data_IF_547383153562
#
_entry.id   IF_547383153562
#
_cell.length_a   1.000
_cell.length_b   1.000
_cell.length_c   1.000
_cell.angle_alpha   90.00
_cell.angle_beta   90.00
_cell.angle_gamma   90.00
#
_symmetry.space_group_name_H-M   'P 1'
#
loop_
_entity.id
_entity.type
_entity.pdbx_description
1 polymer ?
#
# COMPACT_ATOMS: atom_id res chain seq x y z
N UNK A 1 -5.95 0.10 25.66
CA UNK A 1 -4.81 0.88 25.85
C UNK A 1 -3.88 -0.80 25.87
N UNK A 2 -2.95 -1.13 24.73
CA UNK A 2 -2.85 -2.24 23.98
C UNK A 2 -1.15 -1.81 25.22
N UNK A 3 -0.39 -2.91 26.00
CA UNK A 3 0.41 -2.78 26.63
C UNK A 3 1.90 -2.34 26.18
N UNK A 4 3.19 -1.81 26.69
CA UNK A 4 4.07 -1.61 25.66
C UNK A 4 4.84 -2.51 25.82
N UNK A 5 4.78 -3.74 26.51
CA UNK A 5 5.50 -5.05 26.29
C UNK A 5 5.22 -5.51 25.09
N UNK A 6 6.56 -5.37 24.15
CA UNK A 6 6.80 -6.44 22.83
C UNK A 6 7.37 -7.45 23.29
N UNK A 7 6.57 -8.44 22.99
CA UNK A 7 7.11 -9.77 22.32
C UNK A 7 7.44 -10.07 21.56
N UNK A 8 8.71 -9.96 21.52
CA UNK A 8 9.96 -9.98 20.19
C UNK A 8 9.71 -11.56 20.03
N UNK A 9 10.16 -11.77 19.24
CA UNK A 9 10.32 -13.06 18.73
C UNK A 9 8.85 -13.96 19.24
N UNK A 10 8.24 -15.18 18.69
CA UNK A 10 7.69 -16.14 18.75
C UNK A 10 9.05 -17.37 19.12
N UNK A 11 9.01 -17.52 20.43
CA UNK A 11 9.65 -19.04 20.13
C UNK A 11 9.88 -19.94 19.86
N UNK A 12 8.93 -19.97 18.86
CA UNK A 12 8.37 -20.83 17.77
C UNK A 12 9.80 -20.56 16.37
N UNK A 13 9.80 -21.92 16.10
CA UNK A 13 10.72 -21.56 14.61
C UNK A 13 9.94 -21.06 13.73
N UNK A 14 10.85 -20.43 12.15
CA UNK A 14 9.73 -19.79 11.23
C UNK A 14 9.04 -20.89 10.50
N UNK A 15 9.45 -22.17 10.29
CA UNK A 15 8.78 -23.23 9.99
C UNK A 15 7.58 -24.06 10.42
N UNK A 16 7.63 -23.84 11.76
CA UNK A 16 6.46 -23.81 13.08
C UNK A 16 5.05 -23.12 12.41
N UNK A 17 5.76 -21.40 12.52
CA UNK A 17 5.32 -20.47 12.21
C UNK A 17 4.57 -20.16 10.64
N UNK A 18 5.22 -21.41 9.84
CA UNK A 18 4.35 -21.13 8.59
C UNK A 18 3.39 -22.13 8.51
N UNK A 19 3.40 -23.07 9.03
CA UNK A 19 2.65 -24.17 9.51
C UNK A 19 1.03 -23.94 10.19
N UNK A 20 1.26 -22.99 10.82
CA UNK A 20 0.46 -22.30 11.27
C UNK A 20 -0.40 -21.73 10.97
N UNK A 21 0.20 -21.09 9.83
CA UNK A 21 -0.35 -19.57 9.19
C UNK A 21 -1.45 -20.58 8.18
N UNK A 22 -0.56 -21.52 7.36
CA UNK A 22 -1.22 -22.58 6.40
C UNK A 22 -2.82 -23.57 7.31
N UNK A 23 -2.63 -23.43 8.46
CA UNK A 23 -3.60 -23.93 8.96
C UNK A 23 -4.65 -23.24 9.13
N UNK A 24 -4.32 -21.99 9.91
CA UNK A 24 -4.91 -20.81 9.92
C UNK A 24 -5.66 -20.29 8.29
N UNK A 25 -5.34 -19.96 7.40
CA UNK A 25 -5.46 -20.15 5.92
C UNK A 25 -6.84 -21.16 5.36
N UNK A 26 -6.30 -22.16 5.78
CA UNK A 26 -7.33 -23.18 5.65
C UNK A 26 -8.99 -23.35 6.16
N UNK A 27 -8.48 -22.93 7.63
CA UNK A 27 -9.78 -23.23 8.87
C UNK A 27 -10.44 -21.90 8.89
N UNK A 28 -9.86 -21.06 8.23
CA UNK A 28 -10.83 -19.54 8.36
C UNK A 28 -11.93 -19.36 7.55
N UNK A 29 -12.98 -18.82 8.06
CA UNK A 29 -14.40 -18.59 7.54
C UNK A 29 -14.49 -17.48 6.57
N UNK A 30 -13.04 -16.84 7.01
CA UNK A 30 -12.86 -15.08 6.18
C UNK A 30 -11.38 -14.85 6.36
N UNK A 31 -10.73 -13.74 5.41
CA UNK A 31 -9.86 -13.35 5.25
C UNK A 31 -9.57 -11.97 5.44
N UNK A 32 -9.18 -11.06 6.21
CA UNK A 32 -8.46 -10.00 6.09
C UNK A 32 -7.03 -9.49 5.80
N UNK A 33 -7.23 -9.25 4.21
CA UNK A 33 -5.77 -8.73 4.14
C UNK A 33 -5.13 -7.17 4.69
N UNK A 34 -4.34 -6.98 5.15
CA UNK A 34 -4.05 -5.42 5.62
C UNK A 34 -2.37 -5.28 4.73
N UNK A 35 -2.29 -4.60 3.72
CA UNK A 35 -1.04 -4.57 3.16
C UNK A 35 -0.48 -3.30 3.39
N UNK A 36 1.03 -3.08 3.73
CA UNK A 36 1.82 -1.88 3.82
C UNK A 36 2.79 -2.04 2.73
N UNK A 37 3.48 -0.68 2.80
CA UNK A 37 4.84 -0.60 1.93
C UNK A 37 6.05 -1.74 1.90
N UNK A 38 6.00 -2.80 2.68
CA UNK A 38 6.91 -3.87 2.52
C UNK A 38 5.91 -4.50 1.76
N UNK A 39 5.06 -5.21 1.42
CA UNK A 39 4.40 -6.26 0.19
C UNK A 39 4.87 -5.58 -0.99
N UNK A 40 4.95 -4.21 -1.16
CA UNK A 40 5.71 -3.63 -2.85
C UNK A 40 7.24 -3.77 -2.59
N UNK A 41 7.55 -4.00 -1.68
CA UNK A 41 9.24 -3.71 -1.34
C UNK A 41 9.18 -5.54 -2.04
N UNK A 42 8.85 -6.16 -1.26
CA UNK A 42 9.02 -7.85 -1.68
C UNK A 42 8.39 -7.63 -3.37
N UNK A 43 7.71 -6.84 -3.53
CA UNK A 43 7.50 -7.10 -4.98
C UNK A 43 8.67 -6.23 -6.35
N UNK A 44 9.33 -6.06 -5.07
CA UNK A 44 10.70 -5.15 -6.09
C UNK A 44 10.48 -3.41 -6.51
N UNK A 45 9.46 -2.94 -5.74
CA UNK A 45 9.48 -1.90 -5.51
C UNK A 45 10.11 -1.00 -4.56
N UNK A 46 11.38 -1.10 -4.85
CA UNK A 46 12.49 -0.58 -3.84
C UNK A 46 12.77 0.85 -4.36
N UNK A 47 12.83 1.91 -3.12
CA UNK A 47 13.49 3.04 -3.61
C UNK A 47 14.49 3.53 -3.86
N UNK A 48 15.22 2.59 -3.64
CA UNK A 48 17.11 2.76 -3.32
C UNK A 48 17.61 2.09 -4.33
N UNK A 49 18.90 2.33 -4.37
CA UNK A 49 19.69 1.49 -5.54
C UNK A 49 19.58 1.26 -6.58
N UNK A 50 19.73 0.15 -7.30
CA UNK A 50 19.99 0.21 -8.94
C UNK A 50 18.53 1.14 -9.48
N UNK A 51 17.17 0.99 -8.91
CA UNK A 51 15.64 1.27 -9.38
C UNK A 51 15.78 2.78 -9.11
N UNK A 52 16.68 2.72 -7.97
CA UNK A 52 16.44 4.74 -7.97
C UNK A 52 17.53 5.55 -9.03
N UNK A 53 19.31 4.57 -9.40
CA UNK A 53 19.93 5.12 -9.99
C UNK A 53 19.50 5.03 -11.24
N UNK A 54 18.72 4.14 -11.91
CA UNK A 54 18.74 3.89 -13.33
C UNK A 54 17.12 5.17 -13.89
N UNK A 55 16.70 5.67 -12.75
CA UNK A 55 16.01 6.89 -12.90
C UNK A 55 15.99 8.06 -12.34
N UNK A 56 16.59 7.98 -11.84
CA UNK A 56 17.11 9.75 -11.32
C UNK A 56 18.36 9.77 -11.02
N UNK A 57 18.94 9.16 -12.15
CA UNK A 57 20.29 9.77 -11.54
C UNK A 57 20.93 11.17 -11.85
N UNK A 58 20.53 12.15 -13.18
CA UNK A 58 20.09 13.35 -13.04
C UNK A 58 19.28 14.62 -12.04
N UNK A 59 18.19 13.74 -11.48
CA UNK A 59 18.14 14.35 -9.92
C UNK A 59 19.11 14.06 -9.18
N UNK A 60 19.65 13.40 -9.05
CA UNK A 60 20.56 12.87 -7.58
C UNK A 60 21.92 13.26 -8.05
N UNK A 61 22.60 13.69 -8.96
CA UNK A 61 23.59 14.71 -9.67
C UNK A 61 23.24 16.15 -9.18
N UNK A 62 21.85 16.59 -9.36
CA UNK A 62 21.69 18.00 -9.42
C UNK A 62 21.70 18.08 -7.61
N UNK A 63 20.16 17.15 -7.03
CA UNK A 63 20.02 17.66 -5.99
C UNK A 63 21.01 17.29 -4.61
N UNK A 64 21.65 16.07 -4.77
CA UNK A 64 21.89 14.72 -3.75
C UNK A 64 21.20 14.15 -3.30
N UNK A 65 19.90 13.65 -3.99
CA UNK A 65 19.10 12.43 -3.57
C UNK A 65 19.76 11.24 -3.68
N UNK A 66 19.33 10.19 -2.64
CA UNK A 66 19.46 9.36 -2.16
C UNK A 66 18.82 8.02 -2.35
N UNK A 67 17.75 8.47 -2.39
CA UNK A 67 16.39 7.81 -2.69
C UNK A 67 15.03 8.24 -3.49
N UNK A 68 14.39 7.35 -3.91
CA UNK A 68 12.74 8.17 -4.42
C UNK A 68 12.07 8.93 -3.62
N UNK A 69 11.86 8.79 -2.36
CA UNK A 69 11.20 9.56 -1.11
C UNK A 69 11.64 10.77 -0.81
N UNK A 70 13.21 11.15 -0.69
CA UNK A 70 13.45 12.25 -0.68
C UNK A 70 13.10 12.98 -1.46
N UNK A 71 13.74 12.82 -2.83
CA UNK A 71 12.42 13.54 -4.07
C UNK A 71 11.69 13.96 -3.98
N UNK A 72 10.59 13.06 -4.08
CA UNK A 72 9.49 13.30 -3.72
C UNK A 72 8.86 14.16 -2.65
N UNK A 73 9.39 14.75 -1.72
CA UNK A 73 9.23 16.11 -0.66
C UNK A 73 9.92 17.41 -1.11
N UNK A 74 10.62 16.89 -1.92
CA UNK A 74 11.90 18.09 -2.34
C UNK A 74 11.14 19.49 -3.10
N UNK A 75 11.48 20.70 -2.12
CA UNK A 75 10.26 21.82 -3.01
C UNK A 75 10.78 22.76 -4.39
N UNK A 76 10.83 21.79 -5.26
CA UNK A 76 11.39 22.11 -6.37
C UNK A 76 11.36 23.64 -7.30
N UNK A 77 12.06 24.10 -7.65
CA UNK A 77 11.90 25.37 -8.04
C UNK A 77 11.05 25.92 -8.96
N UNK A 78 10.57 24.97 -9.91
CA UNK A 78 9.30 25.09 -10.85
C UNK A 78 8.51 23.80 -11.04
N UNK A 79 7.15 24.35 -11.47
CA UNK A 79 6.05 23.44 -11.11
C UNK A 79 6.69 21.98 -13.05
N UNK A 80 7.45 22.56 -13.62
CA UNK A 80 7.58 21.69 -14.72
C UNK A 80 8.57 20.73 -14.48
N UNK A 81 9.77 20.85 -13.17
CA UNK A 81 10.52 20.36 -12.61
C UNK A 81 9.48 19.29 -11.53
N UNK A 82 8.88 19.73 -10.61
CA UNK A 82 8.96 18.84 -9.50
C UNK A 82 7.58 17.65 -10.56
N UNK A 83 7.04 18.04 -11.74
CA UNK A 83 6.06 16.92 -12.56
C UNK A 83 7.12 16.36 -13.03
N UNK A 84 8.42 16.90 -13.63
CA UNK A 84 9.79 15.94 -14.20
C UNK A 84 9.78 15.00 -13.48
N UNK A 85 10.34 15.06 -12.29
CA UNK A 85 10.59 13.67 -11.31
C UNK A 85 9.09 13.46 -10.54
N UNK A 86 8.14 13.58 -10.62
CA UNK A 86 7.18 12.78 -9.85
C UNK A 86 6.31 12.17 -11.12
N UNK A 87 6.49 12.59 -12.51
CA UNK A 87 5.83 11.46 -13.51
C UNK A 87 6.67 10.54 -13.64
N UNK A 88 7.84 10.48 -13.44
CA UNK A 88 9.24 9.46 -13.66
C UNK A 88 8.58 8.27 -12.39
N UNK A 89 8.36 9.18 -10.90
CA UNK A 89 8.25 8.39 -9.93
C UNK A 89 6.88 7.49 -10.00
N UNK A 90 5.60 8.22 -10.59
CA UNK A 90 4.29 7.64 -10.88
C UNK A 90 4.42 6.91 -12.05
N UNK A 91 5.09 7.14 -12.55
CA UNK A 91 5.62 5.75 -14.16
C UNK A 91 6.07 4.62 -13.40
N UNK A 92 7.20 4.94 -12.96
CA UNK A 92 7.67 3.35 -12.79
C UNK A 92 6.84 2.52 -11.52
N UNK A 93 6.02 3.53 -10.49
CA UNK A 93 5.43 2.91 -9.36
C UNK A 93 4.23 2.32 -9.69
N UNK A 94 3.20 2.65 -10.80
CA UNK A 94 1.99 2.49 -11.13
C UNK A 94 1.87 2.19 -12.38
N UNK A 95 2.27 2.26 -13.31
CA UNK A 95 2.32 2.18 -14.27
C UNK A 95 2.94 1.02 -14.87
N UNK A 96 4.31 0.85 -14.54
CA UNK A 96 5.27 -0.96 -14.89
C UNK A 96 4.71 -1.39 -13.87
N UNK A 97 5.23 -3.06 -14.60
CA UNK A 97 5.04 -4.26 -13.53
C UNK A 97 5.60 -4.18 -12.73
N UNK A 98 5.36 -4.99 -11.66
CA UNK A 98 6.03 -5.19 -10.25
C UNK A 98 6.79 -6.55 -10.70
N UNK A 99 8.53 -6.23 -10.60
CA UNK A 99 9.26 -6.99 -10.98
C UNK A 99 9.13 -8.63 -10.50
N UNK A 100 8.44 -8.83 -9.07
CA UNK A 100 7.96 -10.43 -8.80
C UNK A 100 6.89 -10.23 -9.00
N UNK A 101 6.15 -11.43 -8.83
CA UNK A 101 4.62 -11.81 -8.96
C UNK A 101 4.01 -12.18 -7.53
N UNK A 102 4.39 -11.03 -6.78
CA UNK A 102 4.07 -11.08 -5.05
C UNK A 102 2.49 -11.03 -5.27
N UNK A 103 1.76 -10.07 -5.69
CA UNK A 103 0.55 -9.87 -5.62
C UNK A 103 -0.22 -10.99 -6.00
N UNK A 104 0.17 -11.89 -7.07
CA UNK A 104 -0.34 -13.09 -8.35
C UNK A 104 -0.59 -14.15 -7.02
N UNK A 105 0.51 -14.07 -6.21
CA UNK A 105 0.80 -15.04 -5.46
C UNK A 105 -0.31 -15.13 -4.01
N UNK A 106 -0.06 -14.10 -3.62
CA UNK A 106 -0.92 -13.32 -2.49
C UNK A 106 -2.61 -14.03 -3.19
N UNK A 107 -3.24 -13.28 -4.56
CA UNK A 107 -4.08 -13.75 -4.94
C UNK A 107 -4.57 -15.28 -4.83
N UNK A 108 -3.54 -16.20 -5.48
CA UNK A 108 -3.63 -17.45 -5.40
C UNK A 108 -4.05 -17.92 -4.26
N UNK A 109 -3.58 -17.81 -3.25
CA UNK A 109 -3.45 -17.82 -1.69
C UNK A 109 -5.01 -17.70 -1.11
N UNK A 110 -5.70 -16.23 -1.60
CA UNK A 110 -6.80 -16.56 -1.28
C UNK A 110 -8.11 -16.05 -2.24
N UNK A 111 -7.78 -16.44 -3.33
CA UNK A 111 -8.65 -16.17 -4.11
C UNK A 111 -10.18 -17.05 -4.22
N UNK A 112 -10.08 -18.31 -3.45
CA UNK A 112 -11.18 -19.15 -3.24
C UNK A 112 -11.82 -18.84 -1.78
N UNK A 113 -11.42 -17.89 -0.85
CA UNK A 113 -11.73 -17.37 0.08
C UNK A 113 -12.56 -16.42 0.07
N UNK A 114 -13.28 -16.06 1.41
CA UNK A 114 -13.99 -15.01 1.31
C UNK A 114 -13.29 -14.18 1.95
N UNK A 115 -12.97 -13.16 1.42
CA UNK A 115 -12.03 -12.11 1.73
C UNK A 115 -11.58 -10.64 1.55
N UNK A 116 -11.57 -9.75 2.09
CA UNK A 116 -10.67 -8.50 1.75
C UNK A 116 -10.26 -7.88 1.80
N UNK A 117 -9.38 -6.70 1.42
CA UNK A 117 -8.19 -6.13 1.26
C UNK A 117 -8.32 -5.09 1.61
N UNK A 118 -7.78 -4.30 2.69
CA UNK A 118 -7.23 -2.82 3.17
C UNK A 118 -5.98 -2.78 2.73
N UNK A 119 -5.40 -1.46 1.93
CA UNK A 119 -4.16 -1.13 1.91
C UNK A 119 -4.02 0.46 2.20
N UNK A 120 -2.67 0.70 2.36
CA UNK A 120 -2.25 2.30 2.42
C UNK A 120 -1.43 2.17 0.99
N UNK A 121 -1.16 1.11 0.37
CA UNK A 121 -0.27 1.13 -0.83
C UNK A 121 -1.43 1.67 -1.92
N UNK A 122 -0.17 2.67 -2.63
CA UNK A 122 -1.05 3.39 -3.29
C UNK A 122 -0.31 3.48 -4.90
N UNK A 123 0.31 2.39 -4.92
CA UNK A 123 0.93 1.80 -6.46
C UNK A 123 0.05 0.78 -7.50
N UNK A 124 -1.37 0.97 -6.91
CA UNK A 124 -2.47 -0.31 -8.05
C UNK A 124 -2.02 -1.74 -8.09
N UNK A 125 -1.04 -2.60 -7.47
CA UNK A 125 -1.00 -3.48 -7.66
C UNK A 125 -1.61 -4.59 -7.37
N UNK A 126 -3.02 -4.65 -6.80
CA UNK A 126 -3.69 -5.26 -6.35
C UNK A 126 -4.67 -5.20 -7.19
N UNK A 127 -5.12 -4.41 -7.61
CA UNK A 127 -5.97 -4.25 -8.92
C UNK A 127 -5.40 -4.87 -10.41
N UNK A 128 -4.19 -4.73 -10.24
CA UNK A 128 -3.31 -5.39 -11.48
C UNK A 128 -2.87 -7.00 -11.62
N UNK A 129 -2.79 -7.05 -10.41
CA UNK A 129 -2.80 -8.92 -9.88
C UNK A 129 -4.42 -9.20 -10.20
N UNK A 130 -5.57 -8.51 -10.07
CA UNK A 130 -6.63 -9.04 -10.81
C UNK A 130 -7.59 -9.44 -9.31
N UNK A 131 -7.18 -8.32 -8.32
CA UNK A 131 -8.19 -8.84 -7.11
C UNK A 131 -9.33 -7.59 -7.52
N UNK A 132 -10.55 -8.41 -6.85
CA UNK A 132 -12.30 -7.94 -7.23
C UNK A 132 -11.87 -6.56 -6.62
N UNK A 133 -12.15 -5.10 -7.39
CA UNK A 133 -12.04 -4.04 -6.75
C UNK A 133 -13.11 -3.95 -5.53
N UNK A 134 -14.33 -4.69 -5.44
CA UNK A 134 -15.39 -4.79 -4.98
C UNK A 134 -14.94 -5.19 -3.15
N UNK A 135 -13.96 -6.29 -3.26
CA UNK A 135 -13.00 -6.38 -2.35
C UNK A 135 -11.64 -5.89 -2.01
N UNK A 136 -11.67 -4.42 -1.92
CA UNK A 136 -10.47 -3.58 -2.11
C UNK A 136 -10.78 -2.14 -1.69
N UNK A 137 -10.19 -2.03 -0.51
CA UNK A 137 -9.90 -0.39 -0.10
C UNK A 137 -8.73 0.22 -0.20
N UNK A 138 -8.33 0.49 -0.59
CA UNK A 138 -6.90 1.69 -1.06
C UNK A 138 -7.61 2.64 -0.51
N UNK A 139 -7.01 3.28 0.71
CA UNK A 139 -7.06 4.02 1.92
C UNK A 139 -6.45 5.18 1.96
N UNK A 140 -5.00 5.29 1.26
CA UNK A 140 -4.28 6.55 0.92
C UNK A 140 -4.29 6.97 -0.88
N UNK A 141 -5.37 6.77 -1.03
CA UNK A 141 -4.78 6.97 -2.62
C UNK A 141 -4.31 6.41 -3.69
N UNK A 142 -4.14 6.78 -5.02
CA UNK A 142 -3.38 6.12 -6.02
C UNK A 142 -2.85 7.08 -6.54
N UNK A 143 -1.51 6.79 -7.03
CA UNK A 143 -0.73 7.53 -7.72
C UNK A 143 -0.99 7.49 -9.34
N UNK A 144 -1.99 6.98 -9.67
CA UNK A 144 -3.09 7.28 -11.17
C UNK A 144 -4.06 8.13 -10.87
N UNK A 145 -3.86 8.64 -9.66
CA UNK A 145 -5.44 10.16 -10.12
C UNK A 145 -4.32 11.20 -9.56
N UNK A 146 -5.02 12.50 -10.58
CA UNK A 146 -4.71 13.33 -9.64
C UNK A 146 -6.03 13.88 -9.42
N UNK A 147 -5.66 15.09 -8.30
CA UNK A 147 -6.89 15.89 -7.86
C UNK A 147 -6.91 17.17 -7.88
N UNK A 148 -7.65 17.99 -7.51
CA UNK A 148 -7.25 19.70 -7.13
C UNK A 148 -6.52 19.83 -5.82
N UNK A 149 -5.40 20.85 -6.25
CA UNK A 149 -4.76 20.75 -4.77
C UNK A 149 -5.50 21.42 -4.31
N UNK A 150 -6.18 22.62 -4.26
CA UNK A 150 -7.28 23.11 -3.28
C UNK A 150 -8.65 22.74 -3.58
N UNK A 151 -9.35 21.64 -3.02
CA UNK A 151 -10.17 20.60 -3.44
C UNK A 151 -11.48 21.32 -3.91
N UNK A 152 -11.50 21.89 -4.56
CA UNK A 152 -12.81 22.23 -5.51
C UNK A 152 -13.88 21.70 -5.50
N UNK A 153 -13.64 20.28 -5.70
CA UNK A 153 -14.99 19.60 -6.40
C UNK A 153 -14.64 18.65 -5.05
N UNK A 154 -14.99 17.18 -5.20
CA UNK A 154 -14.79 15.33 -4.55
C UNK A 154 -14.81 14.74 -5.33
N UNK A 155 -14.02 15.24 -6.75
CA UNK A 155 -13.64 13.98 -7.50
C UNK A 155 -12.37 14.14 -7.87
N UNK A 156 -11.73 12.74 -8.43
CA UNK A 156 -10.67 12.51 -8.74
C UNK A 156 -10.35 12.15 -10.10
N UNK A 157 -9.15 12.22 -10.85
CA UNK A 157 -9.23 12.47 -12.06
C UNK A 157 -8.75 11.40 -12.75
N UNK A 158 -8.34 10.60 -13.51
CA UNK A 158 -6.89 9.47 -14.59
C UNK A 158 -5.91 10.28 -14.92
N UNK A 159 -4.77 10.08 -14.40
CA UNK A 159 -3.55 10.96 -14.91
C UNK A 159 -3.21 9.94 -16.11
N UNK A 160 -3.31 8.98 -16.23
CA UNK A 160 -2.27 8.01 -17.53
C UNK A 160 -1.68 8.53 -18.55
N UNK A 161 -2.54 8.95 -19.37
CA UNK A 161 -2.79 9.52 -20.54
C UNK A 161 -1.03 10.56 -20.63
N UNK A 162 -1.37 12.01 -19.57
CA UNK A 162 -0.38 13.02 -19.21
C UNK A 162 0.84 12.58 -18.79
N UNK A 163 0.48 11.61 -17.77
CA UNK A 163 2.00 11.04 -17.60
C UNK A 163 2.87 10.47 -18.28
N UNK A 164 2.41 9.49 -19.36
CA UNK A 164 2.74 9.28 -20.08
C UNK A 164 3.53 9.98 -21.39
N UNK A 165 3.01 11.13 -21.42
CA UNK A 165 2.98 12.30 -22.36
C UNK A 165 4.24 13.23 -21.81
N UNK A 166 4.67 13.30 -20.52
CA UNK A 166 5.47 13.56 -19.55
C UNK A 166 6.60 13.05 -19.13
N UNK A 167 6.69 11.38 -19.22
CA UNK A 167 7.84 10.99 -19.67
C UNK A 167 8.26 11.25 -20.93
N UNK A 168 7.72 11.21 -22.15
CA UNK A 168 8.09 11.12 -23.11
C UNK A 168 8.60 12.38 -23.75
N UNK A 169 8.07 13.49 -23.13
CA UNK A 169 8.52 14.99 -23.99
C UNK A 169 9.56 15.45 -22.87
N UNK A 170 9.54 15.03 -21.64
CA UNK A 170 10.22 15.84 -21.05
C UNK A 170 11.91 16.39 -21.15
N UNK A 171 12.89 17.41 -20.92
CA UNK A 171 13.79 17.10 -21.12
C UNK A 171 14.71 18.20 -20.13
N UNK A 172 15.88 18.13 -19.50
CA UNK A 172 16.70 18.79 -18.83
C UNK A 172 15.99 18.41 -17.51
N UNK A 173 15.55 17.72 -17.00
CA UNK A 173 14.60 17.69 -16.05
C UNK A 173 13.17 18.22 -15.80
N UNK A 174 12.67 18.77 -16.97
CA UNK A 174 11.44 19.56 -17.30
C UNK A 174 10.72 18.95 -17.85
N UNK A 175 9.04 19.09 -17.62
CA UNK A 175 8.16 19.09 -18.69
C UNK A 175 8.06 19.95 -19.66
N UNK A 176 7.33 19.75 -20.49
CA UNK A 176 6.81 20.83 -20.91
C UNK A 176 5.55 21.93 -20.68
N UNK A 177 5.36 23.05 -20.10
CA UNK A 177 4.19 23.44 -19.49
C UNK A 177 3.13 23.65 -19.98
N UNK A 178 2.78 23.06 -21.27
CA UNK A 178 1.47 22.92 -21.26
C UNK A 178 1.00 21.24 -21.28
N UNK A 179 1.85 20.64 -20.66
CA UNK A 179 1.43 19.33 -19.95
C UNK A 179 1.21 19.51 -18.12
N UNK A 180 1.52 20.72 -17.79
CA UNK A 180 1.04 21.17 -16.40
C UNK A 180 -0.61 20.65 -16.20
N UNK A 181 -0.57 19.67 -15.35
CA UNK A 181 -2.50 19.46 -15.14
C UNK A 181 -2.63 21.11 -14.16
N UNK A 182 -3.88 21.10 -14.94
CA UNK A 182 -5.18 21.78 -14.15
C UNK A 182 -6.50 21.39 -14.14
N UNK A 183 -7.28 21.56 -13.12
CA UNK A 183 -8.49 21.62 -12.28
C UNK A 183 -9.21 21.35 -13.56
N UNK A 184 -10.19 21.06 -13.94
CA UNK A 184 -11.28 21.11 -14.96
C UNK A 184 -12.04 22.34 -14.81
N UNK A 185 -12.77 22.30 -13.41
CA UNK A 185 -13.19 23.00 -12.41
C UNK A 185 -13.11 24.38 -12.34
N UNK A 186 -11.61 24.44 -11.83
CA UNK A 186 -11.77 26.05 -11.47
C UNK A 186 -10.31 26.57 -12.01
N UNK A 187 -9.57 25.79 -12.69
CA UNK A 187 -8.25 26.31 -13.68
C UNK A 187 -7.40 26.05 -12.69
N UNK A 188 -7.10 26.01 -11.57
CA UNK A 188 -5.76 25.75 -10.25
C UNK A 188 -5.12 24.91 -10.55
N UNK A 189 -3.82 24.66 -10.03
CA UNK A 189 -3.10 23.46 -10.22
C UNK A 189 -3.56 22.23 -9.50
N UNK A 190 -3.19 20.89 -10.43
CA UNK A 190 -3.23 19.98 -9.70
C UNK A 190 -2.35 19.42 -9.07
N UNK A 191 -2.52 18.15 -7.85
CA UNK A 191 -1.70 17.44 -7.43
C UNK A 191 -2.03 15.99 -7.55
N UNK A 192 -1.29 14.97 -7.21
CA UNK A 192 -1.29 13.73 -6.85
C UNK A 192 -2.45 13.63 -6.05
N UNK A 193 -3.46 12.40 -5.82
CA UNK A 193 -4.41 12.26 -5.03
C UNK A 193 -3.93 10.78 -3.98
N UNK A 194 -2.59 11.77 -2.91
CA UNK A 194 -2.06 10.65 -2.29
C UNK A 194 -2.31 11.53 -0.54
N UNK A 195 -2.65 10.62 0.11
CA UNK A 195 -3.19 11.48 1.69
C UNK A 195 -1.77 12.22 2.26
N UNK A 196 -1.39 12.83 2.09
CA UNK A 196 -0.20 13.82 2.61
C UNK A 196 -0.64 14.80 3.46
N UNK A 197 -1.78 15.18 3.37
CA UNK A 197 -2.08 16.44 4.11
C UNK A 197 -3.69 16.33 4.80
N UNK A 198 -4.77 17.35 4.91
CA UNK A 198 -5.83 17.58 4.73
C UNK A 198 -6.97 18.11 3.56
N UNK A 199 -5.70 18.08 2.35
CA UNK A 199 -6.64 18.44 1.30
C UNK A 199 -6.80 17.03 0.59
N UNK A 200 -6.46 15.82 1.50
CA UNK A 200 -6.82 14.86 0.22
C UNK A 200 -8.26 14.53 -0.01
N UNK A 201 -8.69 14.48 -1.43
CA UNK A 201 -9.97 13.93 -1.70
C UNK A 201 -10.23 12.81 -1.32
N UNK A 202 -11.46 12.42 -0.66
CA UNK A 202 -12.09 11.58 -0.94
C UNK A 202 -13.30 10.79 -1.62
N UNK A 203 -13.02 10.75 -2.59
CA UNK A 203 -13.94 10.70 -3.99
C UNK A 203 -15.37 9.73 -3.29
N UNK A 204 -16.55 9.18 -4.54
CA UNK A 204 -17.55 8.45 -3.85
C UNK A 204 -17.16 7.07 -4.31
N UNK A 205 -15.52 7.01 -4.79
CA UNK A 205 -15.02 5.13 -4.76
C UNK A 205 -14.53 5.21 -3.79
N UNK A 206 -14.10 6.16 -3.63
CA UNK A 206 -13.38 6.09 -1.64
C UNK A 206 -14.08 5.32 -0.42
N UNK A 207 -15.34 6.29 -0.67
CA UNK A 207 -16.57 6.08 0.15
C UNK A 207 -16.92 4.68 0.50
N UNK A 208 -17.43 4.55 -1.03
CA UNK A 208 -17.97 3.18 -1.31
C UNK A 208 -17.02 1.87 -0.92
N UNK A 209 -16.08 2.45 -1.25
CA UNK A 209 -14.85 1.34 -0.59
C UNK A 209 -14.77 1.07 0.63
N UNK A 210 -15.01 1.87 1.92
CA UNK A 210 -14.69 2.31 2.85
C UNK A 210 -16.24 1.36 3.23
N UNK A 211 -17.38 2.09 2.84
CA UNK A 211 -18.71 1.28 3.46
C UNK A 211 -18.77 -0.29 3.17
N UNK A 212 -18.50 -0.74 1.73
CA UNK A 212 -17.91 -2.28 1.41
C UNK A 212 -17.32 -2.70 2.54
N UNK A 213 -15.91 -2.47 3.35
CA UNK A 213 -14.92 -2.48 3.96
C UNK A 213 -15.45 -2.87 5.56
N UNK A 214 -16.35 -1.86 6.06
CA UNK A 214 -17.17 -2.22 7.38
C UNK A 214 -18.11 -3.11 7.36
N UNK A 215 -19.16 -2.99 5.72
CA UNK A 215 -19.98 -3.82 5.78
C UNK A 215 -19.86 -5.56 5.98
N UNK A 216 -18.16 -6.15 5.61
CA UNK A 216 -17.61 -7.45 5.04
C UNK A 216 -16.91 -7.43 6.68
N UNK A 217 -16.36 -6.26 7.96
CA UNK A 217 -16.27 -6.72 8.97
C UNK A 217 -17.32 -7.11 10.00
N UNK A 218 -18.80 -5.90 9.69
CA UNK A 218 -20.22 -5.78 10.61
C UNK A 218 -20.73 -7.88 10.16
N UNK A 219 -20.85 -8.17 9.26
CA UNK A 219 -21.65 -9.38 8.53
C UNK A 219 -20.79 -10.46 9.42
N UNK A 220 -19.47 -10.51 9.74
CA UNK A 220 -18.68 -11.57 9.80
C UNK A 220 -18.48 -11.59 11.19
N UNK A 221 -18.53 -10.26 12.58
CA UNK A 221 -18.89 -10.32 13.87
C UNK A 221 -18.93 -11.82 14.24
N UNK A 222 -18.09 -12.21 14.59
CA UNK A 222 -17.11 -14.04 15.63
C UNK A 222 -17.22 -15.11 14.75
N UNK A 223 -16.94 -14.74 13.40
CA UNK A 223 -16.93 -15.91 12.55
C UNK A 223 -15.10 -16.21 13.12
N UNK A 224 -14.43 -17.40 12.35
CA UNK A 224 -13.07 -17.34 12.34
C UNK A 224 -12.27 -16.59 11.24
N UNK A 225 -12.00 -15.43 11.92
CA UNK A 225 -11.46 -14.53 10.77
C UNK A 225 -9.84 -14.69 10.84
N UNK A 226 -9.18 -14.54 9.53
CA UNK A 226 -7.75 -14.73 10.11
C UNK A 226 -7.63 -12.80 9.13
N UNK A 227 -6.79 -12.23 10.22
CA UNK A 227 -6.37 -10.73 9.81
C UNK A 227 -4.72 -11.01 9.22
N UNK A 228 -4.67 -11.16 7.89
CA UNK A 228 -2.76 -11.22 7.81
C UNK A 228 -2.67 -9.99 7.30
N UNK A 229 -1.69 -9.68 8.17
CA UNK A 229 -1.06 -8.08 7.70
C UNK A 229 0.50 -8.56 7.64
N UNK A 230 0.48 -7.79 6.08
CA UNK A 230 1.77 -7.77 5.23
C UNK A 230 2.40 -6.86 5.04
N UNK A 231 3.82 -6.14 5.50
CA UNK A 231 4.80 -5.60 5.32
C UNK A 231 4.03 -4.01 6.07
N UNK A 232 3.28 -3.94 6.84
CA UNK A 232 2.55 -2.44 7.46
C UNK A 232 3.91 -2.00 8.09
N UNK A 233 4.19 -1.04 8.01
CA UNK A 233 5.31 -0.01 8.81
C UNK A 233 4.59 0.58 10.27
N UNK A 234 5.24 1.09 11.14
CA UNK A 234 4.88 2.17 11.62
C UNK A 234 4.65 3.58 11.15
N UNK A 235 4.41 3.79 10.55
CA UNK A 235 4.20 5.50 9.66
C UNK A 235 2.77 5.86 10.02
N UNK A 236 1.96 4.79 9.40
CA UNK A 236 0.23 4.87 9.74
C UNK A 236 -0.06 3.10 10.21
N UNK A 237 0.48 3.28 11.41
CA UNK A 237 -0.21 1.64 12.24
C UNK A 237 -1.75 2.08 12.51
N UNK A 238 -2.13 3.14 12.36
CA UNK A 238 -3.32 3.87 12.92
C UNK A 238 -4.81 2.95 11.89
N UNK A 239 -4.37 2.65 10.84
CA UNK A 239 -4.88 2.18 9.34
C UNK A 239 -5.54 0.99 9.86
N UNK A 240 -4.16 -0.32 9.63
CA UNK A 240 -4.11 -1.80 9.25
C UNK A 240 -4.12 -2.38 11.05
N UNK A 241 -2.29 -1.81 11.29
CA UNK A 241 -2.13 -2.21 12.67
C UNK A 241 -2.71 -2.42 13.80
N UNK A 242 -2.68 -1.59 13.89
CA UNK A 242 -3.63 -1.30 15.35
C UNK A 242 -5.21 -2.09 15.41
N UNK A 243 -6.06 -1.33 14.51
CA UNK A 243 -7.06 -2.21 14.25
C UNK A 243 -7.28 -3.56 14.27
N UNK A 244 -6.44 -3.85 13.35
CA UNK A 244 -6.37 -5.81 13.31
C UNK A 244 -5.91 -6.23 14.90
N UNK A 245 -5.46 -5.74 15.86
CA UNK A 245 -5.32 -6.08 16.26
C UNK A 245 -6.57 -5.60 17.76
N UNK A 246 -7.04 -4.79 17.32
CA UNK A 246 -8.21 -4.61 18.38
C UNK A 246 -9.38 -5.19 17.54
N UNK A 247 -9.77 -5.65 16.78
CA UNK A 247 -10.51 -6.84 16.35
C UNK A 247 -10.04 -8.28 16.68
N UNK A 248 -8.83 -8.67 16.85
CA UNK A 248 -8.52 -10.19 17.31
C UNK A 248 -8.58 -10.14 18.52
N UNK A 249 -8.45 -8.88 19.51
CA UNK A 249 -8.34 -8.95 20.92
C UNK A 249 -9.88 -9.33 21.30
N UNK A 250 -11.20 -8.54 20.26
CA UNK A 250 -12.38 -8.21 20.33
C UNK A 250 -13.17 -9.13 20.06
N UNK A 251 -12.29 -10.74 19.39
CA UNK A 251 -13.02 -11.68 18.41
C UNK A 251 -12.09 -13.04 19.28
N UNK A 252 -12.60 -14.04 20.06
CA UNK A 252 -12.12 -14.89 20.26
C UNK A 252 -11.80 -15.90 19.23
N UNK A 253 -12.46 -16.00 18.36
CA UNK A 253 -12.16 -16.68 17.03
C UNK A 253 -11.35 -16.18 15.88
N UNK A 254 -10.83 -15.06 16.18
CA UNK A 254 -9.90 -14.40 15.19
C UNK A 254 -8.51 -14.73 15.53
N UNK A 255 -7.83 -15.13 14.34
CA UNK A 255 -6.38 -14.94 14.34
C UNK A 255 -5.92 -13.84 13.62
N UNK A 256 -4.72 -13.13 14.02
CA UNK A 256 -3.50 -12.25 13.34
C UNK A 256 -2.53 -12.98 13.21
N UNK A 257 -2.48 -12.54 11.74
CA UNK A 257 -0.65 -13.54 11.37
C UNK A 257 -0.11 -11.79 10.39
N UNK A 258 0.85 -12.10 10.92
CA UNK A 258 2.06 -10.21 10.78
C UNK A 258 2.90 -11.06 9.89
N UNK A 259 3.35 -10.63 8.80
CA UNK A 259 4.53 -11.25 7.65
C UNK A 259 5.59 -9.74 7.56
N UNK A 260 5.86 -9.51 8.18
CA UNK A 260 7.04 -8.30 7.79
C UNK A 260 8.89 -8.31 8.05
N UNK A 261 9.66 -8.21 7.30
CA UNK A 261 10.91 -8.59 7.77
C UNK A 261 12.00 -8.32 8.90
N UNK A 262 11.48 -6.86 9.64
CA UNK A 262 11.88 -6.55 10.43
C UNK A 262 11.53 -6.10 11.74
N UNK A 263 9.81 -5.73 11.30
CA UNK A 263 8.88 -5.25 12.13
C UNK A 263 7.66 -5.93 12.19
N UNK A 264 7.77 -7.63 12.44
CA UNK A 264 6.87 -8.51 12.61
C UNK A 264 6.82 -8.65 14.33
N UNK A 265 5.76 -8.24 14.69
CA UNK A 265 5.42 -8.53 16.23
C UNK A 265 3.67 -8.50 16.57
N UNK A 266 3.41 -8.80 17.41
CA UNK A 266 1.96 -8.88 17.86
C UNK A 266 2.21 -8.57 19.79
N UNK A 267 0.92 -8.01 20.09
CA UNK A 267 0.96 -7.64 21.45
C UNK A 267 0.35 -8.75 22.49
N UNK A 268 0.57 -8.50 23.55
CA UNK A 268 0.50 -9.79 24.28
C UNK A 268 -0.92 -10.39 24.75
N UNK A 269 -1.25 -9.63 24.71
CA UNK A 269 -3.35 -9.34 24.93
C UNK A 269 -3.79 -10.38 24.00
N UNK A 270 -2.84 -10.67 22.49
CA UNK A 270 -3.80 -11.52 21.58
C UNK A 270 -1.93 -12.57 20.94
N UNK A 271 -1.08 -12.64 21.92
CA UNK A 271 0.13 -13.47 21.56
C UNK A 271 -0.45 -14.89 21.23
N UNK A 272 -1.73 -15.56 22.05
CA UNK A 272 -1.84 -17.30 22.08
C UNK A 272 -2.31 -17.22 20.41
N UNK A 273 -3.20 -16.33 20.34
CA UNK A 273 -3.72 -16.38 18.77
C UNK A 273 -2.84 -15.46 17.74
N UNK A 274 -1.42 -15.31 17.56
CA UNK A 274 -0.68 -14.74 16.45
C UNK A 274 -0.07 -15.22 16.34
N UNK A 275 0.13 -15.24 14.44
CA UNK A 275 1.26 -15.98 14.10
C UNK A 275 1.80 -14.68 13.65
N UNK A 276 4.05 -14.98 13.92
CA UNK A 276 4.63 -13.47 14.43
C UNK A 276 5.81 -14.21 12.91
N UNK A 277 5.89 -13.70 11.78
CA UNK A 277 6.83 -13.89 10.91
C UNK A 277 7.82 -12.81 10.24
N UNK A 278 9.12 -12.91 10.78
CA UNK A 278 10.02 -11.92 10.41
C UNK A 278 10.91 -12.83 9.32
N UNK A 279 10.26 -12.57 8.45
CA UNK A 279 10.71 -12.95 6.71
C UNK A 279 10.56 -12.16 5.74
N UNK A 280 11.02 -11.82 4.40
CA UNK A 280 10.44 -11.53 3.30
C UNK A 280 9.02 -12.55 2.90
N UNK A 281 8.20 -11.17 2.32
CA UNK A 281 6.53 -11.95 2.04
C UNK A 281 6.74 -12.65 1.34
N UNK A 282 7.68 -12.51 -0.10
CA UNK A 282 7.27 -13.39 -0.83
C UNK A 282 7.72 -14.82 -0.84
N UNK A 283 8.61 -15.31 0.00
CA UNK A 283 8.99 -16.54 0.66
C UNK A 283 8.03 -16.72 1.30
N UNK A 284 7.73 -15.92 2.52
CA UNK A 284 6.56 -16.93 3.00
C UNK A 284 5.34 -17.23 1.86
N UNK A 285 4.84 -16.36 1.19
CA UNK A 285 3.47 -16.55 0.31
C UNK A 285 3.76 -17.90 -0.85
N UNK A 286 5.35 -18.28 -0.97
CA UNK A 286 5.62 -19.24 -1.67
C UNK A 286 5.90 -20.82 -0.88
N UNK A 287 5.75 -20.65 0.41
CA UNK A 287 5.43 -21.58 1.47
C UNK A 287 4.63 -22.09 1.95
N UNK A 288 3.76 -21.40 1.66
CA UNK A 288 2.28 -21.59 2.27
C UNK A 288 1.39 -22.78 1.21
#
# INVERSE_FOLDING_TARGET
MFSRIWTNASTKSCSEQIERLRTALRDCDAVVVGAGAGLSTSAGFIYTGERFEKNFSDFAEKYGFQDMYSGGFYPFATPEEHWAYWSRYIYINRYMDAPQPIYDDLLKRIAEKDYFVITTNVDHCFQKAGFDKKRLFYTQGDYGLFQCSEPCCQETFDNEVVIRQMMERQENMKIPSELLPVCPHCGKPMTMNLRSDDAFVEDEGWHRAAERYADFLRTRKGQKILFLELGVGYNTPVIIKYPFWQMTAKNPNATYACINQEQAFAPEEIASRAIVVNDDIGKILQAI
#
